data_IF_060833473405
#
_entry.id   IF_060833473405
#
_cell.length_a   1.000
_cell.length_b   1.000
_cell.length_c   1.000
_cell.angle_alpha   90.00
_cell.angle_beta   90.00
_cell.angle_gamma   90.00
#
_symmetry.space_group_name_H-M   'P 1'
#
loop_
_entity.id
_entity.type
_entity.pdbx_description
1 polymer ?
#
# COMPACT_ATOMS: atom_id res chain seq x y z
N UNK A 1 6.39 20.50 16.93
CA UNK A 1 6.30 19.50 16.07
C UNK A 1 5.15 18.97 16.80
N UNK A 2 3.48 18.48 16.21
CA UNK A 2 2.73 18.48 16.66
C UNK A 2 2.98 16.66 17.26
N UNK A 3 1.77 16.20 17.89
CA UNK A 3 2.06 14.77 18.02
C UNK A 3 2.05 14.03 17.06
N UNK A 4 1.06 14.23 16.24
CA UNK A 4 0.72 13.16 15.24
C UNK A 4 1.81 13.57 14.14
N UNK A 5 2.27 14.71 14.28
CA UNK A 5 3.65 15.26 12.83
C UNK A 5 4.91 13.93 13.18
N UNK A 6 5.03 13.81 14.43
CA UNK A 6 6.10 12.76 15.47
C UNK A 6 5.43 11.40 14.71
N UNK A 7 4.49 11.24 15.32
CA UNK A 7 3.90 9.30 14.99
C UNK A 7 3.77 9.38 13.20
N UNK A 8 3.40 10.18 12.63
CA UNK A 8 3.77 10.12 11.00
C UNK A 8 5.21 10.11 10.80
N UNK A 9 5.98 10.80 11.07
CA UNK A 9 7.80 10.57 11.09
C UNK A 9 8.01 9.12 11.30
N UNK A 10 8.00 8.47 12.88
CA UNK A 10 7.79 7.55 13.37
C UNK A 10 7.43 5.77 12.41
N UNK A 11 6.39 6.25 12.02
CA UNK A 11 5.66 5.33 11.14
C UNK A 11 6.45 4.81 9.39
N UNK A 12 6.68 6.73 8.89
CA UNK A 12 7.55 6.40 7.78
C UNK A 12 9.09 6.02 7.83
N UNK A 13 9.47 6.13 8.99
CA UNK A 13 10.40 5.24 9.70
C UNK A 13 10.78 4.01 9.47
N UNK A 14 9.76 3.57 10.08
CA UNK A 14 9.74 1.69 10.59
C UNK A 14 9.16 1.38 9.08
N UNK A 15 8.41 1.95 8.48
CA UNK A 15 7.93 0.90 7.17
C UNK A 15 9.30 1.21 5.95
N UNK A 16 10.03 2.28 5.97
CA UNK A 16 11.14 2.25 5.03
C UNK A 16 12.09 1.32 5.75
N UNK A 17 12.47 0.84 6.81
CA UNK A 17 13.18 -0.27 7.69
C UNK A 17 12.91 -1.88 6.83
N UNK A 18 11.61 -1.95 7.22
CA UNK A 18 10.87 -2.86 7.04
C UNK A 18 10.94 -3.25 5.43
N UNK A 19 10.36 -2.37 4.92
CA UNK A 19 10.21 -2.30 3.36
C UNK A 19 11.70 -2.51 2.94
N UNK A 20 12.71 -1.57 3.17
CA UNK A 20 14.26 -1.59 3.16
C UNK A 20 15.01 -2.87 2.98
N UNK A 21 14.34 -3.48 4.46
CA UNK A 21 15.04 -4.77 4.23
C UNK A 21 15.08 -5.56 3.77
N UNK A 22 13.56 -5.91 3.61
CA UNK A 22 12.97 -7.03 2.53
C UNK A 22 13.63 -6.95 1.26
N UNK A 23 13.27 -5.66 0.83
CA UNK A 23 14.58 -5.54 -0.55
C UNK A 23 15.75 -6.33 -0.79
N UNK A 24 16.32 -5.96 0.20
CA UNK A 24 17.51 -6.02 0.47
C UNK A 24 17.81 -7.72 0.78
N UNK A 25 17.03 -8.32 0.96
CA UNK A 25 16.36 -10.28 1.01
C UNK A 25 16.07 -10.77 0.61
N UNK A 26 15.53 -9.75 -0.97
CA UNK A 26 15.28 -10.57 -2.43
C UNK A 26 14.21 -11.81 -1.72
N UNK A 27 14.00 -12.02 -0.97
CA UNK A 27 12.61 -12.77 -0.71
C UNK A 27 11.45 -12.64 -1.21
N UNK A 28 10.97 -13.56 -2.12
CA UNK A 28 9.50 -13.25 -2.89
C UNK A 28 8.50 -13.04 -1.57
N UNK A 29 7.83 -12.35 -1.47
CA UNK A 29 6.49 -12.19 -0.95
C UNK A 29 6.96 -11.21 0.41
N UNK A 30 7.88 -11.07 0.64
CA UNK A 30 8.39 -10.14 1.97
C UNK A 30 7.96 -8.95 2.24
N UNK A 31 8.02 -7.84 0.81
CA UNK A 31 7.61 -6.42 0.66
C UNK A 31 5.95 -6.10 0.96
N UNK A 32 5.45 -5.03 0.87
CA UNK A 32 4.17 -4.52 0.93
C UNK A 32 3.34 -4.56 -0.54
N UNK A 33 4.23 -4.23 -1.53
CA UNK A 33 4.24 -4.59 -2.65
C UNK A 33 3.81 -6.12 -3.19
N UNK A 34 4.55 -6.84 -2.65
CA UNK A 34 4.21 -8.54 -2.71
C UNK A 34 3.02 -8.59 -2.08
N UNK A 35 2.27 -8.57 -1.24
CA UNK A 35 1.40 -8.56 -0.63
C UNK A 35 0.23 -7.85 -0.85
N UNK A 36 0.38 -7.16 -1.12
CA UNK A 36 -0.64 -5.96 -2.25
C UNK A 36 -1.41 -6.68 -3.68
N UNK A 37 -0.03 -7.43 -4.50
CA UNK A 37 -0.12 -8.03 -5.63
C UNK A 37 -1.06 -9.47 -4.83
N UNK A 38 -0.79 -10.05 -4.03
CA UNK A 38 -1.33 -11.15 -3.96
C UNK A 38 -2.76 -10.75 -3.44
N UNK A 39 -2.65 -9.96 -2.65
CA UNK A 39 -4.32 -9.94 -2.16
C UNK A 39 -5.28 -9.57 -4.08
N UNK A 40 -4.43 -8.44 -4.43
CA UNK A 40 -5.07 -8.15 -5.89
C UNK A 40 -5.18 -8.88 -6.79
N UNK A 41 -4.51 -10.86 -6.52
CA UNK A 41 -4.15 -11.75 -6.95
C UNK A 41 -3.98 -11.26 -8.69
N UNK A 42 -2.48 -10.73 -8.85
CA UNK A 42 -2.23 -10.45 -10.10
C UNK A 42 -1.74 -11.68 -10.58
N UNK A 43 -1.10 -12.58 -9.76
CA UNK A 43 -0.19 -13.61 -10.35
C UNK A 43 -0.51 -14.49 -9.85
N UNK A 44 -2.05 -14.89 -9.80
CA UNK A 44 -3.04 -16.08 -9.06
C UNK A 44 -4.12 -16.28 -9.64
N UNK A 45 -4.91 -17.04 -9.29
CA UNK A 45 -6.40 -17.68 -9.57
C UNK A 45 -7.07 -17.10 -8.45
N UNK A 46 -8.65 -16.48 -8.29
CA UNK A 46 -9.05 -16.28 -7.76
C UNK A 46 -10.87 -15.58 -8.23
N UNK A 47 -11.87 -16.33 -7.55
CA UNK A 47 -13.05 -16.04 -8.19
C UNK A 47 -13.14 -14.77 -8.01
N UNK A 48 -12.85 -13.84 -6.83
CA UNK A 48 -13.14 -12.84 -7.10
C UNK A 48 -12.11 -11.53 -7.48
N UNK A 49 -11.02 -12.18 -8.78
CA UNK A 49 -9.88 -11.40 -9.36
C UNK A 49 -10.58 -10.01 -9.67
N UNK A 50 -11.49 -9.90 -10.15
CA UNK A 50 -12.31 -8.81 -11.27
C UNK A 50 -12.67 -7.69 -10.19
N UNK A 51 -13.55 -8.33 -9.04
CA UNK A 51 -14.15 -6.96 -8.01
C UNK A 51 -12.51 -6.90 -7.12
N UNK A 52 -11.60 -7.83 -6.67
CA UNK A 52 -10.20 -7.35 -5.84
C UNK A 52 -9.81 -6.29 -6.84
N UNK A 53 -9.62 -6.69 -7.47
CA UNK A 53 -8.43 -5.97 -8.84
C UNK A 53 -9.64 -3.93 -8.76
N UNK A 54 -10.76 -4.63 -9.15
CA UNK A 54 -11.96 -3.13 -9.28
C UNK A 54 -11.80 -2.15 -7.83
N UNK A 55 -12.08 -2.69 -6.83
CA UNK A 55 -11.36 -2.38 -5.32
C UNK A 55 -10.15 -1.45 -5.18
N UNK A 56 -9.00 -2.24 -5.73
CA UNK A 56 -7.88 -1.80 -5.46
C UNK A 56 -7.91 -0.26 -6.42
N UNK A 57 -8.03 -0.40 -7.51
CA UNK A 57 -8.51 0.60 -8.43
C UNK A 57 -9.71 1.48 -7.98
N UNK A 58 -10.51 1.76 -7.38
CA UNK A 58 -11.69 2.29 -7.09
C UNK A 58 -10.59 3.25 -5.53
N UNK A 59 -9.95 2.54 -5.00
CA UNK A 59 -9.13 3.07 -3.84
C UNK A 59 -8.34 4.07 -3.92
N UNK A 60 -7.49 3.33 -5.41
CA UNK A 60 -6.27 4.38 -5.58
C UNK A 60 -6.89 5.66 -6.23
N UNK A 61 -7.70 5.09 -7.40
CA UNK A 61 -8.65 6.63 -7.62
C UNK A 61 -9.07 7.78 -6.64
N UNK A 62 -10.00 6.98 -5.65
CA UNK A 62 -10.48 8.22 -4.56
C UNK A 62 -9.11 8.64 -4.58
N UNK A 63 -8.12 7.87 -3.55
CA UNK A 63 -7.18 8.15 -2.54
C UNK A 63 -6.14 9.46 -3.19
N UNK A 64 -6.23 9.13 -4.79
CA UNK A 64 -5.09 10.19 -5.36
C UNK A 64 -6.08 11.13 -5.46
N UNK A 65 -7.50 11.42 -6.23
CA UNK A 65 -8.46 12.25 -5.74
C UNK A 65 -8.47 13.29 -4.60
N UNK A 66 -8.74 12.45 -3.81
CA UNK A 66 -8.55 12.78 -1.98
C UNK A 66 -7.56 13.92 -1.43
N UNK A 67 -6.35 12.83 -1.78
CA UNK A 67 -5.02 14.21 -1.50
C UNK A 67 -5.00 15.39 -2.50
N UNK A 68 -5.64 15.42 -3.97
CA UNK A 68 -5.54 16.19 -5.22
C UNK A 68 -6.24 17.61 -4.04
N UNK A 69 -7.35 17.52 -3.75
CA UNK A 69 -8.44 18.16 -3.49
C UNK A 69 -8.30 19.16 -1.82
N UNK A 70 -7.80 18.07 -1.59
CA UNK A 70 -7.52 18.46 0.68
C UNK A 70 -8.48 18.06 1.00
N UNK A 71 -8.93 16.89 0.87
CA UNK A 71 -9.89 15.56 1.55
C UNK A 71 -11.26 15.64 1.23
N UNK A 72 -11.51 16.67 0.09
CA UNK A 72 -13.25 17.29 -0.02
C UNK A 72 -13.76 16.07 -1.20
N UNK A 73 -13.31 14.60 -1.47
CA UNK A 73 -13.78 13.58 -1.90
C UNK A 73 -13.41 12.68 -1.04
#
# INVERSE_FOLDING_TARGET
MDGYTIAWLVWLAAFGVIEGTALLNKREGDTLGAHVWKWAAIKGDSRLVWVRRGLLVAFLAWLSAHFLTGGRV
#
